data_IF_931229924600
#
_entry.id   IF_931229924600
#
_cell.length_a   1.000
_cell.length_b   1.000
_cell.length_c   1.000
_cell.angle_alpha   90.00
_cell.angle_beta   90.00
_cell.angle_gamma   90.00
#
_symmetry.space_group_name_H-M   'P 1'
#
loop_
_entity.id
_entity.type
_entity.pdbx_description
1 polymer ?
#
# COMPACT_ATOMS: atom_id res chain seq x y z
N UNK A 1 6.05 17.45 16.46
CA UNK A 1 5.57 17.24 14.91
C UNK A 1 6.37 16.32 14.27
N UNK A 2 6.60 15.27 14.26
CA UNK A 2 6.59 14.01 13.24
C UNK A 2 5.94 13.31 12.46
N UNK A 3 6.07 13.95 11.59
CA UNK A 3 4.96 13.44 9.99
C UNK A 3 4.99 12.62 10.09
N UNK A 4 4.39 11.32 9.67
CA UNK A 4 4.46 9.47 9.41
C UNK A 4 5.43 9.29 8.61
N UNK A 5 6.45 8.25 8.27
CA UNK A 5 7.18 7.48 7.47
C UNK A 5 8.41 7.98 7.59
N UNK A 6 9.49 7.79 8.68
CA UNK A 6 11.00 8.32 8.70
C UNK A 6 12.05 6.88 8.45
N UNK A 7 12.97 7.47 7.88
CA UNK A 7 14.25 7.08 7.57
C UNK A 7 14.87 7.11 8.79
N UNK A 8 15.07 5.99 9.87
CA UNK A 8 15.66 5.74 11.04
C UNK A 8 17.08 5.68 11.02
N UNK A 9 17.83 6.69 12.19
CA UNK A 9 19.07 7.34 12.02
C UNK A 9 20.23 5.62 11.81
N UNK A 10 19.39 4.35 11.98
CA UNK A 10 19.73 3.17 11.68
C UNK A 10 19.95 2.67 10.52
N UNK A 11 18.97 3.48 9.80
CA UNK A 11 18.57 3.08 8.10
C UNK A 11 20.63 2.93 7.92
N UNK A 12 20.83 1.52 7.18
CA UNK A 12 19.91 0.48 6.28
C UNK A 12 19.47 -0.42 7.07
N UNK A 13 20.76 -0.71 8.29
CA UNK A 13 20.10 -1.76 10.02
C UNK A 13 18.62 -1.90 9.67
N UNK A 14 17.91 -0.97 10.26
CA UNK A 14 16.40 -0.85 10.57
C UNK A 14 15.94 -0.72 9.79
N UNK A 15 14.74 -1.48 9.16
CA UNK A 15 13.96 -1.09 8.20
C UNK A 15 12.94 0.12 8.12
N UNK A 16 12.96 0.99 7.37
CA UNK A 16 12.17 2.03 7.21
C UNK A 16 10.34 1.89 7.91
N UNK A 17 9.82 2.62 8.88
CA UNK A 17 8.45 2.41 9.27
C UNK A 17 7.57 2.85 7.88
N UNK A 18 6.29 1.98 7.46
CA UNK A 18 5.61 3.06 6.37
C UNK A 18 4.29 3.06 7.51
N UNK A 19 3.89 4.58 7.04
CA UNK A 19 2.58 5.40 7.80
C UNK A 19 1.87 5.17 6.66
N UNK A 20 0.43 4.55 6.64
CA UNK A 20 -0.62 5.42 6.10
C UNK A 20 -1.65 5.99 6.81
N UNK A 21 -1.79 7.33 7.50
CA UNK A 21 -2.86 7.62 8.68
C UNK A 21 -4.11 7.61 7.80
N UNK A 22 -4.19 7.99 6.70
CA UNK A 22 -5.83 7.57 6.09
C UNK A 22 -6.51 6.21 6.67
N UNK A 23 -5.81 5.38 6.72
CA UNK A 23 -6.41 3.82 7.44
C UNK A 23 -6.55 3.46 8.62
N UNK A 24 -5.84 4.65 9.76
CA UNK A 24 -5.78 4.89 10.94
C UNK A 24 -7.28 4.07 11.81
N UNK A 25 -7.42 2.94 12.12
CA UNK A 25 -8.38 2.24 12.65
C UNK A 25 -9.74 1.45 11.93
N UNK A 26 -9.28 1.37 10.37
CA UNK A 26 -10.09 1.40 9.70
C UNK A 26 -9.43 -0.48 9.15
N UNK A 27 -8.83 -1.18 9.65
CA UNK A 27 -7.85 -1.92 9.37
C UNK A 27 -7.48 -2.90 10.49
N UNK A 28 -7.81 -3.91 11.13
CA UNK A 28 -7.31 -5.18 12.03
C UNK A 28 -5.80 -5.18 12.11
N UNK A 29 -4.92 -4.81 10.67
CA UNK A 29 -3.46 -5.14 10.47
C UNK A 29 -2.45 -3.82 10.70
N UNK A 30 -3.07 -2.80 11.70
CA UNK A 30 -2.12 -1.58 11.46
C UNK A 30 -2.23 -1.38 12.87
N UNK A 31 -0.95 -0.75 13.49
CA UNK A 31 -0.67 -0.54 14.60
C UNK A 31 -0.90 1.08 14.76
N UNK A 32 -1.21 1.88 16.24
CA UNK A 32 -1.62 2.84 16.56
C UNK A 32 -0.63 3.94 16.07
N UNK A 33 -1.46 4.93 15.47
CA UNK A 33 -0.98 5.73 14.44
C UNK A 33 -0.56 5.52 12.72
N UNK A 34 -1.13 4.98 12.44
CA UNK A 34 -1.60 4.75 10.65
C UNK A 34 0.07 3.63 10.39
N UNK A 35 0.70 2.64 11.70
CA UNK A 35 1.71 2.04 11.05
C UNK A 35 1.43 0.54 10.23
N UNK A 36 1.79 0.18 9.46
CA UNK A 36 1.15 -1.38 9.06
C UNK A 36 2.22 -2.03 9.66
N UNK A 37 1.40 -3.21 10.05
CA UNK A 37 1.87 -4.42 10.53
C UNK A 37 2.40 -5.34 9.68
N UNK A 38 3.90 -4.86 9.67
CA UNK A 38 5.11 -5.64 8.85
C UNK A 38 4.52 -6.79 9.69
N UNK A 39 4.52 -7.84 8.29
CA UNK A 39 4.74 -9.93 8.70
C UNK A 39 6.23 -9.87 9.83
N UNK A 40 5.60 -10.89 10.94
CA UNK A 40 6.86 -11.14 11.89
C UNK A 40 7.62 -11.73 10.89
N UNK A 41 7.97 -12.61 9.55
CA UNK A 41 9.19 -12.81 8.98
C UNK A 41 9.67 -12.10 8.52
N UNK A 42 8.99 -10.50 8.36
CA UNK A 42 9.34 -9.49 7.51
C UNK A 42 10.73 -8.58 8.10
N UNK A 43 10.96 -8.80 9.29
CA UNK A 43 12.49 -8.14 10.07
C UNK A 43 13.57 -9.59 10.00
N UNK A 44 13.19 -10.63 10.03
CA UNK A 44 14.35 -11.78 10.13
C UNK A 44 14.61 -11.54 8.43
N UNK A 45 13.68 -11.42 7.61
CA UNK A 45 14.46 -10.80 5.81
C UNK A 45 15.01 -10.06 5.92
N UNK A 46 14.79 -8.84 6.27
CA UNK A 46 15.28 -7.56 6.00
C UNK A 46 17.11 -7.81 6.57
N UNK A 47 16.81 -8.09 8.56
CA UNK A 47 18.31 -8.56 8.79
C UNK A 47 19.25 -8.93 7.92
N UNK A 48 18.82 -9.92 6.98
CA UNK A 48 19.63 -11.25 6.96
C UNK A 48 20.44 -10.50 5.55
N UNK A 49 19.71 -9.39 4.79
CA UNK A 49 19.88 -8.71 3.31
C UNK A 49 20.47 -7.35 3.94
N UNK A 50 20.52 -7.18 4.63
CA UNK A 50 21.15 -5.34 4.77
C UNK A 50 22.69 -5.68 4.29
N UNK A 51 23.29 -5.02 3.79
CA UNK A 51 22.98 -3.59 3.30
C UNK A 51 22.06 -3.50 2.33
N UNK A 52 22.17 -4.16 1.63
CA UNK A 52 21.77 -4.33 0.25
C UNK A 52 20.07 -4.05 0.19
N UNK A 53 19.36 -4.07 0.90
CA UNK A 53 18.02 -3.87 0.60
C UNK A 53 18.04 -2.22 0.79
N UNK A 54 16.72 -1.73 0.49
CA UNK A 54 16.68 -0.27 -0.12
C UNK A 54 15.45 0.04 0.49
N UNK A 55 14.84 1.39 0.32
CA UNK A 55 13.37 2.01 0.21
C UNK A 55 12.45 1.05 -0.84
N UNK A 56 12.76 1.09 -1.89
CA UNK A 56 12.06 0.36 -2.51
C UNK A 56 12.19 -1.64 -2.31
N UNK A 57 13.05 -1.88 -1.71
CA UNK A 57 12.12 -3.66 -0.96
C UNK A 57 11.41 -3.36 0.10
N UNK A 58 11.30 -2.37 0.61
CA UNK A 58 10.89 -1.96 1.97
C UNK A 58 9.67 -1.89 1.32
N UNK A 59 8.98 -1.14 0.25
CA UNK A 59 7.62 -1.00 -0.41
C UNK A 59 6.96 -2.38 -1.13
N UNK A 60 8.07 -2.92 -1.84
CA UNK A 60 7.67 -4.23 -2.35
C UNK A 60 7.60 -5.57 -1.69
N UNK A 61 7.95 -5.55 -0.67
CA UNK A 61 7.85 -6.82 0.56
C UNK A 61 7.17 -6.63 1.79
N UNK A 62 6.91 -5.42 1.86
CA UNK A 62 7.12 -5.10 3.11
C UNK A 62 5.01 -4.48 2.89
N UNK A 63 4.86 -3.50 2.26
CA UNK A 63 3.68 -2.44 1.60
C UNK A 63 2.79 -3.55 0.38
N UNK A 64 3.43 -3.99 -0.45
CA UNK A 64 3.08 -4.69 -1.72
C UNK A 64 1.98 -5.91 -1.14
N UNK A 65 2.77 -6.80 -0.30
CA UNK A 65 1.72 -8.16 0.03
C UNK A 65 0.78 -7.41 1.42
N UNK A 66 0.80 -6.17 1.72
CA UNK A 66 0.19 -5.70 2.75
C UNK A 66 -1.79 -5.28 2.23
N UNK A 67 -1.08 -4.41 0.86
CA UNK A 67 -2.08 -3.62 0.22
C UNK A 67 -3.20 -4.95 -0.43
N UNK A 68 -2.57 -6.05 -0.90
CA UNK A 68 -3.09 -7.29 -1.63
C UNK A 68 -4.06 -7.74 -0.73
N UNK A 69 -3.73 -8.02 0.64
CA UNK A 69 -4.59 -8.41 1.37
C UNK A 69 -5.96 -7.10 2.29
N UNK A 70 -5.18 -6.59 2.30
CA UNK A 70 -5.77 -5.13 3.38
C UNK A 70 -7.11 -4.61 2.40
N UNK A 71 -6.46 -4.31 1.14
CA UNK A 71 -7.10 -3.78 0.09
C UNK A 71 -8.88 -4.00 -0.35
N UNK A 72 -8.65 -5.27 -0.60
CA UNK A 72 -9.98 -5.62 -1.10
C UNK A 72 -11.27 -5.83 0.22
N UNK A 73 -10.04 -6.15 1.49
CA UNK A 73 -11.36 -6.25 2.40
C UNK A 73 -11.99 -4.88 2.95
N UNK A 74 -11.01 -3.53 2.83
CA UNK A 74 -11.71 -2.36 3.05
C UNK A 74 -12.33 -1.88 2.22
N UNK A 75 -12.20 -2.46 0.54
CA UNK A 75 -13.37 -1.95 -0.34
C UNK A 75 -14.65 -3.15 0.08
N UNK A 76 -14.78 -4.55 0.35
CA UNK A 76 -16.00 -5.05 0.83
C UNK A 76 -16.51 -4.06 1.61
N UNK A 77 -15.98 -3.90 2.99
CA UNK A 77 -16.57 -3.31 3.97
C UNK A 77 -17.17 -1.81 3.54
N UNK A 78 -16.76 -1.28 2.74
CA UNK A 78 -17.16 0.20 1.68
C UNK A 78 -16.26 1.13 3.04
N UNK A 79 -15.60 1.16 3.46
CA UNK A 79 -14.71 1.92 4.62
C UNK A 79 -13.85 2.64 3.32
N UNK A 80 -13.19 2.03 1.75
CA UNK A 80 -12.49 2.84 1.20
C UNK A 80 -13.24 2.84 -0.25
N UNK A 81 -12.97 4.13 -1.05
CA UNK A 81 -14.05 4.20 -2.44
C UNK A 81 -12.50 4.87 -3.17
N UNK A 82 -12.97 4.35 -4.45
CA UNK A 82 -11.60 4.28 -5.94
C UNK A 82 -12.15 6.10 -6.01
N UNK A 83 -10.78 6.64 -6.11
CA UNK A 83 -11.00 8.46 -5.86
C UNK A 83 -11.15 8.92 -7.65
N UNK A 84 -10.86 7.86 -8.54
CA UNK A 84 -11.24 7.92 -10.32
C UNK A 84 -12.46 8.59 -10.50
N UNK A 85 -13.64 7.52 -9.54
CA UNK A 85 -14.76 7.80 -9.66
C UNK A 85 -15.47 9.54 -9.40
N UNK A 86 -14.84 10.42 -8.81
CA UNK A 86 -14.79 11.24 -8.03
C UNK A 86 -13.84 12.72 -9.20
N UNK A 87 -13.40 12.32 -10.32
CA UNK A 87 -12.72 13.32 -11.17
C UNK A 87 -13.09 13.39 -12.58
N UNK A 88 -14.13 13.56 -12.89
CA UNK A 88 -15.01 14.20 -14.03
C UNK A 88 -15.02 12.56 -14.90
N UNK A 89 -16.33 12.91 -15.86
CA UNK A 89 -16.12 11.80 -17.32
C UNK A 89 -15.57 12.80 -18.12
N UNK A 90 -14.79 12.41 -18.97
CA UNK A 90 -14.28 13.11 -20.14
C UNK A 90 -14.29 11.43 -20.99
N UNK A 91 -15.10 11.65 -22.35
CA UNK A 91 -15.41 10.68 -23.06
C UNK A 91 -14.10 10.47 -24.07
N UNK A 92 -13.16 9.15 -24.02
CA UNK A 92 -12.69 8.91 -25.23
C UNK A 92 -13.17 7.08 -25.42
N UNK A 93 -13.86 7.03 -26.56
CA UNK A 93 -13.35 6.82 -27.74
C UNK A 93 -13.01 6.30 -28.73
N UNK A 94 -13.05 4.99 -28.82
CA UNK A 94 -11.97 3.97 -29.90
C UNK A 94 -12.96 3.20 -30.22
N UNK A 95 -13.44 3.43 -30.95
CA UNK A 95 -14.19 2.62 -32.12
C UNK A 95 -13.44 1.20 -32.37
N UNK A 96 -14.43 0.05 -32.54
CA UNK A 96 -14.84 -0.52 -33.90
C UNK A 96 -15.65 -1.36 -33.61
N UNK A 97 -16.64 -1.22 -34.74
CA UNK A 97 -17.64 -1.85 -35.78
C UNK A 97 -17.57 -2.85 -36.08
N UNK A 98 -18.20 -4.06 -36.21
CA UNK A 98 -19.07 -4.72 -36.78
C UNK A 98 -20.06 -6.17 -36.51
N UNK A 99 -21.31 -5.40 -35.84
CA UNK A 99 -21.94 -6.00 -36.68
C UNK A 99 -22.55 -7.22 -36.99
N UNK A 100 -23.32 -7.86 -36.11
CA UNK A 100 -23.94 -9.20 -36.26
C UNK A 100 -25.36 -8.34 -37.14
N UNK A 101 -25.93 -9.42 -37.91
CA UNK A 101 -27.64 -9.75 -37.97
C UNK A 101 -27.69 -8.96 -39.54
N UNK A 102 -27.06 -9.47 -40.58
CA UNK A 102 -27.84 -9.89 -41.49
C UNK A 102 -27.82 -11.35 -42.27
#
# INVERSE_FOLDING_TARGET
MVRGGGIPVTYPTTAPEIAIPELDGKTAKMYRGGKICLTDHFQPLWAKNVPKFGIAHALALGLGPWLAVEVPDLVQHGVIVHKERSAAPTNASGNTSNTSVQ
#
